data_IF_488410138900
#
_entry.id   IF_488410138900
#
_cell.length_a   1.000
_cell.length_b   1.000
_cell.length_c   1.000
_cell.angle_alpha   90.00
_cell.angle_beta   90.00
_cell.angle_gamma   90.00
#
_symmetry.space_group_name_H-M   'P 1'
#
loop_
_entity.id
_entity.type
_entity.pdbx_description
1 polymer ?
#
# COMPACT_ATOMS: atom_id res chain seq x y z
N UNK A 1 -6.58 -28.45 -17.21
CA UNK A 1 -4.93 -27.92 -16.73
C UNK A 1 -4.65 -29.01 -15.24
N UNK A 2 -3.79 -29.18 -15.95
CA UNK A 2 -2.88 -30.76 -14.52
C UNK A 2 -1.89 -29.71 -13.93
N UNK A 3 -2.02 -29.87 -12.25
CA UNK A 3 -1.24 -29.91 -11.38
C UNK A 3 -0.10 -30.59 -11.39
N UNK A 4 0.93 -30.09 -11.73
CA UNK A 4 2.31 -30.33 -12.08
C UNK A 4 3.16 -30.42 -10.53
N UNK A 5 3.02 -29.98 -9.94
CA UNK A 5 3.72 -29.45 -7.97
C UNK A 5 2.85 -29.18 -7.69
N UNK A 6 3.05 -29.03 -6.18
CA UNK A 6 2.35 -28.26 -5.34
C UNK A 6 2.82 -27.96 -3.95
N UNK A 7 2.93 -26.96 -2.96
CA UNK A 7 3.40 -27.02 -1.84
C UNK A 7 2.21 -27.00 -0.71
N UNK A 8 2.38 -27.93 0.74
CA UNK A 8 0.69 -27.77 1.09
C UNK A 8 1.26 -28.11 2.67
N UNK A 9 -0.06 -27.60 3.52
CA UNK A 9 0.59 -27.50 4.69
C UNK A 9 1.23 -26.37 5.53
N UNK A 10 1.65 -25.26 4.47
CA UNK A 10 2.19 -24.36 5.03
C UNK A 10 0.69 -22.97 5.34
N UNK A 11 1.45 -22.52 6.43
CA UNK A 11 0.23 -21.60 7.36
C UNK A 11 -1.31 -22.54 7.41
N UNK A 12 -1.37 -23.25 7.88
CA UNK A 12 -2.63 -24.15 8.38
C UNK A 12 -3.62 -22.99 9.47
N UNK A 13 -4.18 -22.97 8.84
CA UNK A 13 -5.49 -21.67 9.37
C UNK A 13 -5.66 -20.63 8.63
N UNK A 14 -4.45 -20.38 7.92
CA UNK A 14 -4.50 -18.81 7.57
C UNK A 14 -4.98 -18.67 5.97
N UNK A 15 -5.18 -17.56 5.43
CA UNK A 15 -5.59 -16.94 4.55
C UNK A 15 -4.21 -16.63 3.80
N UNK A 16 -4.18 -16.63 2.62
CA UNK A 16 -3.22 -15.79 1.52
C UNK A 16 -3.85 -15.06 1.20
N UNK A 17 -2.82 -13.81 1.24
CA UNK A 17 -2.94 -12.48 1.25
C UNK A 17 -2.84 -11.86 0.15
N UNK A 18 -1.60 -11.99 -0.14
CA UNK A 18 -1.07 -11.96 -1.75
C UNK A 18 -0.13 -12.68 -2.12
N UNK A 19 -0.04 -12.92 -3.27
CA UNK A 19 1.32 -13.91 -3.93
C UNK A 19 1.72 -12.87 -4.95
N UNK A 20 3.07 -13.16 -5.62
CA UNK A 20 3.71 -12.20 -6.09
C UNK A 20 4.73 -13.27 -6.92
N UNK A 21 4.55 -13.59 -8.18
CA UNK A 21 5.94 -14.18 -9.17
C UNK A 21 7.13 -13.30 -9.59
N UNK A 22 8.11 -13.30 -9.52
CA UNK A 22 9.39 -12.92 -10.21
C UNK A 22 10.05 -14.09 -10.63
N UNK A 23 10.42 -14.29 -12.01
CA UNK A 23 11.39 -15.30 -12.08
C UNK A 23 11.34 -16.74 -11.69
N UNK A 24 12.14 -17.50 -10.97
CA UNK A 24 11.62 -18.96 -10.76
C UNK A 24 11.00 -18.60 -8.66
N UNK A 25 10.54 -17.29 -9.20
CA UNK A 25 10.57 -17.33 -6.99
C UNK A 25 8.76 -16.86 -7.01
N UNK A 26 8.10 -17.81 -6.19
CA UNK A 26 7.26 -16.72 -5.58
C UNK A 26 7.14 -16.02 -4.33
N UNK A 27 6.77 -15.11 -3.87
CA UNK A 27 6.53 -14.69 -2.26
C UNK A 27 4.85 -14.81 -2.63
N UNK A 28 4.78 -15.04 -0.85
CA UNK A 28 3.58 -15.23 -0.99
C UNK A 28 3.27 -14.41 0.98
N UNK A 29 2.71 -13.96 0.96
CA UNK A 29 1.71 -13.31 2.54
C UNK A 29 0.75 -14.27 2.43
N UNK A 30 0.75 -14.54 3.93
CA UNK A 30 -0.71 -15.23 4.62
C UNK A 30 -0.91 -14.44 6.04
N UNK A 31 -1.85 -14.30 6.70
CA UNK A 31 -2.54 -13.88 7.59
C UNK A 31 -3.71 -14.63 8.45
N UNK A 32 -3.64 -14.73 9.58
CA UNK A 32 -4.01 -15.05 10.80
C UNK A 32 -4.28 -14.27 11.51
N UNK A 33 -2.55 -13.86 12.43
CA UNK A 33 -2.27 -13.00 13.15
C UNK A 33 -0.96 -12.53 12.91
N UNK A 34 0.29 -13.30 12.46
CA UNK A 34 1.61 -12.33 12.03
C UNK A 34 1.81 -12.69 10.52
N UNK A 35 1.90 -11.93 9.83
CA UNK A 35 2.17 -11.94 8.00
C UNK A 35 3.81 -12.58 8.02
N UNK A 36 3.40 -14.04 7.85
CA UNK A 36 5.08 -15.01 7.01
C UNK A 36 4.77 -14.25 5.77
N UNK A 37 6.59 -13.52 5.21
CA UNK A 37 6.71 -13.40 3.77
C UNK A 37 7.24 -14.87 3.83
N UNK A 38 6.63 -15.67 3.08
CA UNK A 38 7.20 -16.78 2.45
C UNK A 38 7.78 -16.45 0.82
N UNK A 39 9.02 -17.27 0.68
CA UNK A 39 9.82 -17.15 -0.33
C UNK A 39 10.17 -19.10 -0.74
N UNK A 40 9.40 -19.12 -2.07
CA UNK A 40 9.23 -20.23 -2.58
C UNK A 40 9.90 -20.52 -3.87
N UNK A 41 10.92 -21.29 -4.03
CA UNK A 41 12.02 -21.85 -5.20
C UNK A 41 10.64 -22.47 -6.13
N UNK A 42 10.74 -21.79 -6.99
CA UNK A 42 10.22 -22.37 -8.33
C UNK A 42 11.04 -23.08 -9.24
N UNK A 43 12.40 -23.05 -9.55
CA UNK A 43 13.73 -23.12 -10.21
C UNK A 43 12.67 -24.77 -11.14
N UNK A 44 12.60 -26.05 -9.97
CA UNK A 44 11.55 -27.04 -10.25
C UNK A 44 10.54 -27.18 -10.52
N UNK A 45 9.23 -26.48 -11.45
CA UNK A 45 8.24 -26.41 -11.00
C UNK A 45 7.42 -27.81 -10.40
N UNK A 46 7.84 -28.96 -10.81
CA UNK A 46 7.40 -30.03 -10.50
C UNK A 46 7.90 -30.17 -8.67
N UNK A 47 8.47 -29.96 -7.94
CA UNK A 47 8.97 -29.87 -7.00
C UNK A 47 9.38 -28.49 -6.16
N UNK A 48 8.10 -27.64 -6.25
CA UNK A 48 8.37 -25.87 -5.19
C UNK A 48 8.64 -26.43 -4.27
N UNK A 49 9.48 -25.36 -3.60
CA UNK A 49 10.06 -25.67 -1.56
C UNK A 49 10.25 -24.31 -1.28
N UNK A 50 9.53 -24.55 -0.12
CA UNK A 50 9.66 -23.02 0.78
C UNK A 50 11.35 -23.00 1.43
N UNK A 51 11.52 -21.83 0.90
CA UNK A 51 13.53 -21.08 1.18
C UNK A 51 13.54 -20.63 2.10
N UNK A 52 12.21 -19.66 2.65
CA UNK A 52 12.57 -18.85 3.94
C UNK A 52 11.08 -18.16 4.29
N UNK A 53 11.18 -18.02 5.60
CA UNK A 53 9.98 -17.12 6.30
C UNK A 53 10.59 -15.98 6.88
N UNK A 54 9.58 -14.55 6.37
CA UNK A 54 10.19 -13.82 7.41
C UNK A 54 8.86 -12.75 8.34
N UNK A 55 8.68 -13.32 9.60
CA UNK A 55 7.70 -13.23 10.16
C UNK A 55 7.42 -11.34 10.48
N UNK A 56 6.15 -10.61 10.73
CA UNK A 56 5.95 -9.24 10.86
C UNK A 56 5.00 -8.90 11.20
N UNK A 57 4.37 -8.18 12.06
CA UNK A 57 3.22 -7.22 12.69
C UNK A 57 2.83 -6.68 11.34
N UNK A 58 1.20 -6.60 11.27
CA UNK A 58 0.78 -6.38 10.12
C UNK A 58 0.60 -7.35 8.95
N UNK A 59 -0.33 -7.10 7.29
CA UNK A 59 -0.26 -8.08 6.61
C UNK A 59 0.37 -7.24 5.01
N UNK A 60 1.34 -7.78 4.59
CA UNK A 60 1.07 -7.07 2.67
C UNK A 60 0.01 -7.32 1.80
N UNK A 61 -0.98 -6.53 1.61
CA UNK A 61 -1.99 -7.04 0.61
C UNK A 61 -1.76 -7.08 -0.60
N UNK A 62 -0.20 -5.88 -1.11
CA UNK A 62 0.22 -5.98 -2.31
C UNK A 62 1.76 -6.17 -2.19
N UNK A 63 2.47 -7.28 -3.12
CA UNK A 63 3.92 -7.16 -3.18
C UNK A 63 4.29 -6.93 -4.77
N UNK A 64 5.57 -5.81 -4.36
CA UNK A 64 6.02 -5.53 -6.04
C UNK A 64 7.42 -6.10 -6.00
N UNK A 65 8.20 -6.36 -6.63
CA UNK A 65 9.55 -6.67 -6.66
C UNK A 65 9.81 -5.50 -7.34
N UNK A 66 11.14 -5.01 -6.86
CA UNK A 66 11.47 -3.73 -7.17
C UNK A 66 13.56 -3.84 -7.30
N UNK A 67 13.92 -3.44 -8.69
CA UNK A 67 15.20 -3.76 -8.74
C UNK A 67 16.08 -5.30 -8.46
N UNK A 68 17.10 -5.42 -8.18
CA UNK A 68 17.86 -6.58 -7.60
C UNK A 68 17.50 -7.24 -6.42
N UNK A 69 16.73 -8.08 -6.09
CA UNK A 69 16.46 -8.71 -5.38
C UNK A 69 15.56 -8.12 -4.00
N UNK A 70 15.03 -6.96 -4.63
CA UNK A 70 13.77 -6.17 -3.23
C UNK A 70 12.82 -6.49 -4.17
N UNK A 71 11.65 -6.26 -2.93
CA UNK A 71 10.31 -6.11 -2.66
C UNK A 71 9.86 -5.10 -1.92
N UNK A 72 9.29 -4.27 -2.36
CA UNK A 72 8.12 -3.26 -1.54
C UNK A 72 6.53 -4.28 -1.25
N UNK A 73 6.14 -4.07 -0.22
CA UNK A 73 5.10 -4.90 0.37
C UNK A 73 4.11 -3.25 0.80
N UNK A 74 2.96 -3.19 0.31
CA UNK A 74 2.11 -2.45 1.00
C UNK A 74 1.01 -3.05 1.47
N UNK A 75 0.67 -3.17 2.79
CA UNK A 75 -1.00 -3.68 3.24
C UNK A 75 -1.01 -2.91 4.62
N UNK A 76 -1.77 -3.25 5.37
CA UNK A 76 -2.06 -3.14 6.90
C UNK A 76 -0.66 -3.18 7.89
N UNK A 77 -0.62 -2.33 8.63
CA UNK A 77 0.04 -2.83 9.93
C UNK A 77 -0.99 -3.00 11.15
N UNK A 78 -0.43 -3.77 12.29
CA UNK A 78 -0.92 -4.56 13.77
C UNK A 78 -0.46 -4.35 14.69
N UNK A 79 -0.93 -4.48 15.73
CA UNK A 79 -0.08 -3.93 17.13
C UNK A 79 -0.89 -5.21 17.66
N UNK A 80 -0.37 -6.37 18.82
CA UNK A 80 -0.76 -6.84 19.94
C UNK A 80 -1.32 -5.79 21.09
N UNK A 81 -2.59 -6.61 21.42
CA UNK A 81 -3.79 -5.94 22.50
C UNK A 81 -3.19 -6.79 23.51
N UNK A 82 -3.57 -6.39 24.64
CA UNK A 82 -2.67 -6.90 25.93
C UNK A 82 -3.41 -6.84 26.95
N UNK A 83 -3.97 -7.83 27.63
CA UNK A 83 -4.94 -7.65 29.02
C UNK A 83 -3.57 -7.62 29.96
N UNK A 84 -3.50 -6.99 30.83
CA UNK A 84 -2.46 -7.23 32.22
C UNK A 84 -3.59 -7.96 33.54
N UNK A 85 -2.99 -9.62 33.77
CA UNK A 85 -3.80 -10.18 35.08
C UNK A 85 -3.68 -9.86 36.29
N UNK A 86 -4.18 -9.99 37.42
CA UNK A 86 -4.06 -9.42 38.72
C UNK A 86 -2.84 -9.71 39.25
N UNK A 87 -1.62 -10.35 38.52
CA UNK A 87 0.14 -10.72 38.87
C UNK A 87 0.57 -9.71 38.09
N UNK A 88 -0.05 -9.17 36.89
CA UNK A 88 0.93 -8.17 36.15
C UNK A 88 1.14 -8.64 34.98
N UNK A 89 1.09 -9.38 34.81
CA UNK A 89 1.53 -10.23 33.42
C UNK A 89 0.27 -10.19 32.31
N UNK A 90 1.38 -9.07 31.28
CA UNK A 90 0.92 -9.51 29.93
C UNK A 90 0.40 -10.57 29.68
N UNK A 91 -0.82 -10.82 28.72
CA UNK A 91 -1.35 -11.58 28.02
C UNK A 91 -2.08 -11.03 26.40
N UNK A 92 -1.60 -11.43 25.52
CA UNK A 92 -2.14 -10.78 24.10
C UNK A 92 -3.49 -11.83 23.74
N UNK A 93 -4.44 -10.62 24.08
CA UNK A 93 -5.77 -10.58 23.83
C UNK A 93 -6.09 -10.71 22.29
N UNK A 94 -5.53 -10.33 21.41
CA UNK A 94 -6.08 -9.95 20.44
C UNK A 94 -5.27 -8.90 19.15
N UNK A 95 -5.41 -8.78 18.71
CA UNK A 95 -4.45 -7.78 17.03
C UNK A 95 -5.16 -6.62 17.35
N UNK A 96 -4.59 -5.31 16.91
CA UNK A 96 -5.12 -4.09 16.37
C UNK A 96 -4.90 -3.65 15.04
N UNK A 97 -5.24 -3.24 13.77
CA UNK A 97 -5.07 -2.77 13.29
C UNK A 97 -4.59 -1.18 13.96
N UNK A 98 -3.10 -0.60 13.65
CA UNK A 98 -2.62 0.86 13.48
C UNK A 98 -2.48 1.45 12.46
N UNK A 99 -2.69 0.94 11.26
CA UNK A 99 -2.76 1.81 10.07
C UNK A 99 -2.36 0.99 8.82
N UNK A 100 -1.95 1.79 7.66
CA UNK A 100 -1.16 2.04 6.59
C UNK A 100 0.35 1.68 6.62
N UNK A 101 1.04 0.41 6.04
CA UNK A 101 2.00 0.44 6.03
C UNK A 101 2.82 -0.15 4.76
N UNK A 102 4.13 0.44 4.33
CA UNK A 102 5.14 0.02 4.02
C UNK A 102 6.43 -0.60 3.92
N UNK A 103 6.57 -1.72 3.56
CA UNK A 103 7.74 -2.48 3.81
C UNK A 103 8.63 -2.47 2.43
N UNK A 104 9.84 -2.80 2.88
CA UNK A 104 11.05 -2.85 1.78
C UNK A 104 11.89 -4.26 2.35
N UNK A 105 11.57 -5.07 1.68
CA UNK A 105 12.51 -6.30 2.20
C UNK A 105 13.78 -6.65 0.90
N UNK A 106 14.19 -7.28 1.47
CA UNK A 106 15.36 -7.55 1.28
C UNK A 106 15.54 -9.09 1.11
N UNK A 107 15.55 -10.05 -0.14
CA UNK A 107 15.68 -11.04 -0.22
C UNK A 107 16.56 -11.77 -1.60
N UNK A 108 17.81 -11.06 -0.98
CA UNK A 108 18.93 -11.62 -1.57
C UNK A 108 19.88 -12.85 -1.36
N UNK A 109 19.56 -13.31 -0.03
CA UNK A 109 19.50 -15.37 0.64
C UNK A 109 18.15 -15.44 0.50
N UNK A 110 17.41 -15.80 -0.01
CA UNK A 110 16.02 -16.46 0.14
C UNK A 110 15.71 -17.27 0.74
N UNK A 111 16.42 -17.74 1.65
CA UNK A 111 16.30 -18.43 2.57
C UNK A 111 16.33 -17.49 4.38
N UNK A 112 16.79 -16.23 3.91
CA UNK A 112 17.00 -15.48 5.33
C UNK A 112 16.68 -14.04 4.97
N UNK A 113 15.11 -13.91 4.47
CA UNK A 113 14.38 -12.45 3.97
C UNK A 113 14.93 -11.41 5.06
N UNK A 114 14.73 -10.34 4.93
CA UNK A 114 14.84 -9.28 5.97
C UNK A 114 14.10 -7.96 5.07
N UNK A 115 12.97 -7.56 6.11
CA UNK A 115 12.71 -6.39 6.38
C UNK A 115 13.87 -5.06 6.40
N UNK A 116 14.48 -4.56 5.72
CA UNK A 116 15.16 -3.50 6.39
C UNK A 116 15.07 -2.20 5.89
N UNK A 117 13.72 -2.05 5.46
CA UNK A 117 13.12 -0.56 6.20
C UNK A 117 11.69 -0.63 6.01
N UNK A 118 11.08 0.18 6.58
CA UNK A 118 9.19 0.30 6.70
C UNK A 118 8.90 1.87 6.90
N UNK A 119 7.81 2.02 6.22
CA UNK A 119 7.20 3.30 6.65
C UNK A 119 5.91 3.70 7.11
N UNK A 120 4.96 4.05 8.07
CA UNK A 120 4.06 4.16 7.96
C UNK A 120 3.25 5.04 7.28
N UNK A 121 2.43 4.41 6.96
CA UNK A 121 1.87 5.44 5.56
C UNK A 121 0.59 6.39 5.85
N UNK A 122 0.22 5.95 6.96
CA UNK A 122 -1.24 6.51 8.29
C UNK A 122 -1.80 5.63 9.04
N UNK A 123 -2.07 6.25 9.92
CA UNK A 123 -2.68 6.12 10.79
C UNK A 123 -3.94 5.19 10.91
N UNK A 124 -4.34 4.80 12.06
CA UNK A 124 -5.59 3.81 12.09
C UNK A 124 -6.79 4.16 11.65
N UNK A 125 -7.37 3.59 10.68
CA UNK A 125 -8.95 4.19 9.93
C UNK A 125 -8.50 4.73 8.62
N UNK A 126 -7.11 4.82 8.16
CA UNK A 126 -6.50 4.89 6.97
C UNK A 126 -7.06 4.08 6.15
N UNK A 127 -7.06 4.59 4.77
CA UNK A 127 -7.40 3.24 3.70
C UNK A 127 -6.87 3.34 2.03
N UNK A 128 -6.72 2.74 2.12
CA UNK A 128 -6.20 3.10 0.19
C UNK A 128 -6.42 1.83 -0.80
N UNK A 129 -6.39 2.13 -1.92
CA UNK A 129 -6.65 1.31 -3.34
C UNK A 129 -5.85 -0.17 -3.22
N UNK A 130 -4.99 0.05 -2.77
CA UNK A 130 -3.96 -1.51 -3.11
C UNK A 130 -4.14 -2.50 -1.81
N UNK A 131 -5.32 -1.97 -0.96
CA UNK A 131 -5.91 -2.85 0.21
C UNK A 131 -6.58 -4.22 -1.28
N UNK A 132 -7.02 -4.01 -2.48
CA UNK A 132 -8.24 -4.69 -2.74
C UNK A 132 -7.87 -4.22 -4.46
N UNK A 133 -7.57 -3.33 -5.12
CA UNK A 133 -6.68 -3.40 -6.50
C UNK A 133 -5.20 -3.32 -6.35
N UNK A 134 -4.66 -4.26 -7.10
CA UNK A 134 -3.39 -4.09 -7.42
C UNK A 134 -2.86 -2.67 -8.64
N UNK A 135 -3.97 -2.25 -9.18
CA UNK A 135 -3.47 -0.58 -9.66
C UNK A 135 -3.49 0.42 -8.75
N UNK A 136 -4.26 0.10 -7.25
CA UNK A 136 -3.25 1.17 -6.55
C UNK A 136 -2.20 1.19 -6.01
N UNK A 137 -1.34 0.65 -6.37
CA UNK A 137 0.22 0.88 -6.58
C UNK A 137 0.74 1.36 -8.25
N UNK A 138 1.84 2.23 -7.90
CA UNK A 138 1.90 3.13 -9.20
C UNK A 138 3.22 2.81 -9.03
N UNK A 139 4.24 2.28 -9.90
CA UNK A 139 5.61 1.98 -10.01
C UNK A 139 6.23 3.15 -10.63
N UNK A 140 7.16 3.48 -10.41
CA UNK A 140 8.16 4.37 -10.93
C UNK A 140 9.37 3.85 -10.69
N UNK A 141 9.48 2.96 -11.38
CA UNK A 141 11.08 1.94 -11.46
C UNK A 141 12.22 2.73 -11.35
N UNK A 142 12.20 3.69 -12.72
CA UNK A 142 13.35 4.53 -13.27
C UNK A 142 13.78 5.60 -12.57
N UNK A 143 12.40 6.19 -11.49
CA UNK A 143 13.15 6.88 -10.41
C UNK A 143 13.37 6.23 -8.84
N UNK A 144 13.43 5.32 -9.09
CA UNK A 144 13.19 4.15 -7.19
C UNK A 144 12.64 4.91 -6.60
N UNK A 145 11.22 5.33 -6.91
CA UNK A 145 10.10 5.66 -6.51
C UNK A 145 8.38 4.64 -6.64
N UNK A 146 7.55 4.64 -5.82
CA UNK A 146 6.05 4.33 -6.13
C UNK A 146 5.39 5.30 -5.88
N UNK A 147 4.30 5.24 -6.55
CA UNK A 147 3.10 5.87 -5.25
C UNK A 147 1.94 5.56 -5.31
N UNK A 148 1.15 5.91 -4.30
CA UNK A 148 0.14 4.88 -3.55
C UNK A 148 -1.43 6.23 -3.41
N UNK A 149 -2.55 5.91 -3.54
CA UNK A 149 -3.72 6.46 -3.38
C UNK A 149 -4.54 6.08 -2.01
N UNK A 150 -5.21 6.83 -1.14
CA UNK A 150 -6.00 6.67 -0.47
C UNK A 150 -6.63 8.07 0.45
N UNK A 151 -7.03 7.56 1.46
CA UNK A 151 -6.87 8.12 2.65
C UNK A 151 -6.35 7.87 3.97
N UNK A 152 -5.63 9.11 4.18
CA UNK A 152 -4.91 9.04 5.67
C UNK A 152 -5.26 9.31 6.56
N UNK A 153 -5.42 8.75 7.86
CA UNK A 153 -5.25 9.17 9.15
C UNK A 153 -4.16 9.85 9.47
N UNK A 154 -3.90 10.86 10.35
CA UNK A 154 -2.49 11.10 11.21
C UNK A 154 -2.25 9.83 11.68
N UNK A 155 -1.11 9.42 12.17
CA UNK A 155 -0.60 8.92 13.07
C UNK A 155 -0.76 8.86 14.87
N UNK A 156 -1.30 9.56 15.16
CA UNK A 156 -1.80 10.43 16.25
C UNK A 156 -3.07 10.92 16.74
N UNK A 157 -4.00 11.27 15.69
CA UNK A 157 -5.18 11.54 15.60
C UNK A 157 -6.14 11.36 16.37
N UNK A 158 -6.59 11.91 17.74
CA UNK A 158 -7.80 11.60 18.24
C UNK A 158 -9.35 11.86 17.58
N UNK A 159 -9.10 12.72 16.64
CA UNK A 159 -10.24 13.19 16.08
C UNK A 159 -9.88 12.62 14.45
N UNK A 160 -11.16 12.03 13.93
CA UNK A 160 -11.73 11.27 12.45
C UNK A 160 -11.21 11.88 11.78
N UNK A 161 -10.54 12.50 11.55
CA UNK A 161 -9.68 13.61 10.53
C UNK A 161 -8.69 12.93 9.10
N UNK A 162 -9.02 12.50 8.55
CA UNK A 162 -8.44 11.98 7.16
C UNK A 162 -8.25 12.93 5.75
N UNK A 163 -7.29 12.87 5.38
CA UNK A 163 -7.20 13.42 4.14
C UNK A 163 -7.17 12.44 3.07
N UNK A 164 -7.79 13.18 1.74
CA UNK A 164 -7.55 12.13 1.02
C UNK A 164 -6.07 12.58 -0.32
N UNK A 165 -5.23 11.76 -0.36
CA UNK A 165 -4.14 12.46 -0.92
C UNK A 165 -3.51 11.29 -1.61
N UNK A 166 -2.73 11.40 -2.70
CA UNK A 166 -1.26 10.55 -3.73
C UNK A 166 -0.14 10.93 -2.82
N UNK A 167 0.18 9.17 -2.18
CA UNK A 167 1.87 9.58 -1.46
C UNK A 167 2.64 9.08 -2.24
N UNK A 168 3.79 9.79 -2.86
CA UNK A 168 5.05 9.25 -3.43
C UNK A 168 6.02 8.74 -2.53
N UNK A 169 6.63 8.23 -2.59
CA UNK A 169 7.59 7.90 -1.56
C UNK A 169 8.84 7.01 -2.20
N UNK A 170 10.08 7.28 -2.44
CA UNK A 170 11.26 6.75 -2.61
C UNK A 170 12.00 5.68 -1.90
N UNK A 171 12.49 4.72 -2.26
CA UNK A 171 13.05 3.36 -2.19
C UNK A 171 14.68 3.06 -2.47
N UNK A 172 15.47 2.79 -1.76
CA UNK A 172 16.91 2.40 -2.03
C UNK A 172 17.14 1.34 -0.48
N UNK A 173 18.23 0.57 -1.34
CA UNK A 173 18.88 -0.36 -0.18
C UNK A 173 19.57 -0.07 0.84
N UNK A 174 20.20 1.58 0.76
CA UNK A 174 21.05 2.10 1.48
C UNK A 174 20.25 3.31 2.33
N UNK A 175 19.34 3.59 1.77
CA UNK A 175 18.48 4.73 2.32
C UNK A 175 16.56 3.83 2.87
N UNK A 176 16.25 3.46 2.62
CA UNK A 176 14.73 2.07 2.99
C UNK A 176 14.56 3.81 1.90
N UNK A 177 12.80 3.37 2.98
CA UNK A 177 11.58 3.73 2.25
C UNK A 177 11.91 5.41 2.69
N UNK A 178 11.69 6.26 2.34
CA UNK A 178 11.26 8.11 2.41
C UNK A 178 10.27 8.13 1.91
N UNK A 179 9.06 9.08 2.63
CA UNK A 179 7.94 9.60 2.04
C UNK A 179 8.48 11.01 1.33
N UNK A 180 8.62 11.18 0.12
CA UNK A 180 8.78 12.55 -0.63
C UNK A 180 7.90 13.43 -0.62
N UNK A 181 6.66 13.13 -0.92
CA UNK A 181 5.35 14.04 -0.94
C UNK A 181 4.18 13.50 -0.81
N UNK A 182 3.10 14.51 0.08
CA UNK A 182 1.47 13.56 0.19
C UNK A 182 1.23 15.09 -1.09
N UNK A 183 0.62 14.89 -1.68
CA UNK A 183 -0.14 15.25 -2.45
C UNK A 183 -1.80 15.06 -2.39
N UNK A 184 -2.23 16.01 -1.83
CA UNK A 184 -3.74 16.27 -1.64
C UNK A 184 -4.50 16.73 -2.73
N UNK A 185 -5.63 15.61 -2.38
CA UNK A 185 -6.89 16.50 -3.85
C UNK A 185 -8.26 16.40 -2.99
N UNK A 186 -9.11 16.22 -3.48
CA UNK A 186 -10.70 16.31 -3.31
C UNK A 186 -10.83 15.80 -2.40
N UNK A 187 -11.20 16.21 -1.00
CA UNK A 187 -11.73 15.57 -0.01
C UNK A 187 -13.12 14.16 -0.01
N UNK A 188 -12.93 13.40 -0.56
CA UNK A 188 -13.89 12.44 -1.23
C UNK A 188 -13.62 10.83 -1.66
N UNK A 189 -13.91 9.88 -0.89
CA UNK A 189 -13.53 8.50 -1.02
C UNK A 189 -13.56 8.37 -2.74
N UNK A 190 -14.50 8.53 -3.31
CA UNK A 190 -14.32 8.19 -5.15
C UNK A 190 -13.63 8.98 -6.43
N UNK A 191 -12.94 10.28 -5.39
CA UNK A 191 -12.08 11.36 -6.00
C UNK A 191 -10.81 10.45 -6.22
N UNK A 192 -10.47 10.88 -7.94
CA UNK A 192 -9.32 10.47 -8.80
C UNK A 192 -8.04 10.59 -7.90
N UNK A 193 -7.94 10.94 -6.93
CA UNK A 193 -6.40 11.31 -6.51
C UNK A 193 -5.19 10.50 -6.50
N UNK A 194 -4.96 10.52 -7.81
CA UNK A 194 -3.65 9.53 -8.35
C UNK A 194 -2.41 10.02 -8.95
N UNK A 195 -1.83 9.76 -8.87
CA UNK A 195 -0.07 10.41 -9.74
C UNK A 195 0.06 9.16 -10.91
N UNK A 196 0.36 10.18 -11.82
CA UNK A 196 1.27 9.39 -13.14
C UNK A 196 2.22 9.93 -13.76
N UNK A 197 3.34 9.33 -14.73
CA UNK A 197 4.13 10.65 -14.93
C UNK A 197 4.41 9.93 -16.54
N UNK A 198 5.25 11.81 -17.09
CA UNK A 198 5.56 11.35 -18.80
C UNK A 198 6.59 11.90 -18.24
N UNK A 199 7.96 11.16 -18.73
CA UNK A 199 9.38 11.39 -18.76
C UNK A 199 9.70 12.08 -17.16
N UNK A 200 9.68 13.62 -17.03
CA UNK A 200 10.24 14.47 -15.75
C UNK A 200 8.99 15.38 -15.38
N UNK A 201 7.76 14.74 -16.06
CA UNK A 201 6.52 15.64 -15.58
C UNK A 201 5.57 14.75 -14.59
N UNK A 202 5.53 14.44 -13.85
CA UNK A 202 4.27 14.59 -12.44
C UNK A 202 3.18 14.82 -12.86
N UNK A 203 1.77 14.13 -13.11
CA UNK A 203 0.66 14.53 -13.03
C UNK A 203 0.05 14.28 -11.72
N UNK A 204 -1.04 14.75 -10.82
CA UNK A 204 -1.64 14.59 -10.03
C UNK A 204 -3.02 14.74 -10.55
N UNK A 205 -4.28 13.84 -10.03
CA UNK A 205 -5.20 14.18 -10.58
C UNK A 205 -5.82 14.66 -9.12
N UNK A 206 -6.54 15.78 -8.84
CA UNK A 206 -6.85 15.90 -7.83
C UNK A 206 -8.55 15.48 -6.93
N UNK A 207 -9.06 14.73 -8.46
CA UNK A 207 -10.35 14.84 -8.35
C UNK A 207 -11.32 16.27 -8.86
N UNK A 208 -10.76 17.43 -8.90
CA UNK A 208 -11.35 18.83 -9.78
C UNK A 208 -10.36 19.02 -10.89
N UNK A 209 -9.16 19.13 -10.81
CA UNK A 209 -8.00 19.40 -11.63
C UNK A 209 -6.47 18.74 -11.91
N UNK A 210 -6.39 18.11 -12.72
CA UNK A 210 -4.66 17.95 -13.56
C UNK A 210 -4.06 18.92 -13.33
N UNK A 211 -2.92 18.73 -12.18
CA UNK A 211 -2.14 19.62 -11.76
C UNK A 211 -0.43 18.95 -12.24
N UNK A 212 0.35 19.32 -12.98
CA UNK A 212 1.57 18.92 -13.56
C UNK A 212 2.68 19.45 -12.52
N UNK A 213 3.70 18.71 -11.93
CA UNK A 213 4.93 19.36 -11.56
C UNK A 213 5.60 18.46 -12.43
N UNK A 214 7.25 19.38 -12.25
CA UNK A 214 8.23 18.73 -12.32
C UNK A 214 8.84 17.37 -11.52
N UNK A 215 8.81 16.84 -12.09
CA UNK A 215 9.60 15.40 -11.03
C UNK A 215 10.83 16.04 -10.17
N UNK A 216 11.91 16.70 -10.81
CA UNK A 216 12.78 17.12 -9.90
C UNK A 216 12.50 18.39 -9.40
N UNK A 217 12.35 18.19 -7.87
CA UNK A 217 11.72 19.60 -6.76
C UNK A 217 10.45 19.13 -6.57
N UNK A 218 9.27 18.77 -7.29
CA UNK A 218 7.85 18.65 -7.50
C UNK A 218 7.71 19.91 -7.40
N UNK A 219 7.77 20.89 -8.66
CA UNK A 219 7.06 22.27 -8.66
C UNK A 219 6.42 22.80 -9.39
N UNK A 220 5.34 23.37 -9.24
CA UNK A 220 3.78 23.22 -10.11
C UNK A 220 4.43 23.84 -11.25
N UNK A 221 4.15 22.69 -12.20
CA UNK A 221 4.36 23.62 -13.74
C UNK A 221 3.02 24.19 -14.52
N UNK A 222 2.22 23.25 -14.04
CA UNK A 222 0.52 24.21 -14.53
C UNK A 222 -0.95 23.41 -13.88
N UNK A 223 -1.53 23.63 -14.24
CA UNK A 223 -2.71 23.07 -13.70
C UNK A 223 -4.03 23.30 -15.04
N UNK A 224 -4.67 22.01 -14.90
CA UNK A 224 -6.33 21.88 -15.91
C UNK A 224 -7.53 21.70 -15.32
N UNK A 225 -8.11 22.32 -14.97
CA UNK A 225 -9.79 22.11 -14.16
C UNK A 225 -10.39 21.19 -15.15
N UNK A 226 -10.69 19.99 -14.83
CA UNK A 226 -11.95 19.09 -15.61
C UNK A 226 -13.27 19.44 -14.80
N UNK A 227 -13.71 19.81 -13.40
CA UNK A 227 -15.01 19.69 -12.93
C UNK A 227 -15.31 21.04 -13.12
N UNK A 228 -15.97 21.58 -14.32
CA UNK A 228 -17.02 22.38 -14.35
C UNK A 228 -18.02 21.64 -15.19
N UNK A 229 -19.43 20.86 -14.77
CA UNK A 229 -20.55 20.64 -15.58
C UNK A 229 -20.86 21.63 -15.88
N UNK A 230 -21.84 22.40 -16.89
CA UNK A 230 -22.32 22.87 -17.28
C UNK A 230 -23.88 22.19 -17.86
N UNK A 231 -24.83 23.09 -16.78
CA UNK A 231 -26.14 22.52 -16.91
C UNK A 231 -26.96 24.11 -17.52
N UNK A 232 -27.84 23.60 -18.82
CA UNK A 232 -28.37 24.82 -19.33
C UNK A 232 -27.26 26.75 -19.21
N UNK A 233 -26.67 26.54 -19.92
CA UNK A 233 -25.29 27.60 -20.08
C UNK A 233 -25.19 28.08 -18.38
N UNK A 234 -24.92 27.01 -17.75
CA UNK A 234 -24.42 28.00 -16.33
C UNK A 234 -23.52 27.38 -16.00
N UNK A 235 -21.87 27.90 -15.58
CA UNK A 235 -21.22 27.18 -14.68
C UNK A 235 -21.62 26.79 -13.38
N UNK A 236 -21.43 25.56 -13.30
CA UNK A 236 -21.73 25.42 -11.74
C UNK A 236 -20.79 25.00 -10.74
N UNK A 237 -20.15 25.73 -9.40
CA UNK A 237 -19.09 25.42 -8.95
C UNK A 237 -19.51 24.31 -8.29
N UNK A 238 -18.71 23.22 -8.35
CA UNK A 238 -19.47 21.40 -7.88
C UNK A 238 -19.56 21.71 -6.18
N UNK A 239 -20.07 22.18 -5.53
CA UNK A 239 -20.52 21.13 -4.01
C UNK A 239 -21.99 21.35 -4.24
N UNK A 240 -22.37 20.34 -5.16
CA UNK A 240 -24.29 20.24 -3.94
C UNK A 240 -23.85 18.85 -3.52
N UNK A 241 -24.01 18.88 -2.28
CA UNK A 241 -24.17 17.83 -1.20
C UNK A 241 -25.57 17.26 -1.76
N UNK A 242 -25.43 15.69 -1.52
CA UNK A 242 -26.20 15.10 -1.79
C UNK A 242 -27.74 15.29 -1.29
N UNK A 243 -28.73 15.87 -1.74
CA UNK A 243 -30.15 15.92 -1.00
C UNK A 243 -30.17 14.64 -0.48
N UNK A 244 -30.01 14.70 0.78
CA UNK A 244 -31.04 13.93 1.59
C UNK A 244 -32.46 13.22 1.21
N UNK A 245 -32.44 12.06 0.55
CA UNK A 245 -33.79 11.75 0.19
C UNK A 245 -33.64 10.97 1.49
N UNK A 246 -34.71 11.40 1.99
CA UNK A 246 -36.03 10.87 3.27
C UNK A 246 -36.40 9.52 2.55
N UNK A 247 -36.13 8.70 3.82
CA UNK A 247 -36.49 7.02 3.47
C UNK A 247 -37.64 7.27 3.37
N UNK A 248 -37.80 6.13 2.14
CA UNK A 248 -39.65 5.61 2.32
C UNK A 248 -39.26 4.47 1.69
#
# INVERSE_FOLDING_TARGET
>A
MKVVGSVTGLAKGEQIKSARFSGNTAYMVTFETTDPLYVVDLTNPSKPVIKGELKLPGFSSYLHPVGDNLIIGVGQSTAEQFYRDEKGNEIVTGFINTGLKASLFDVSDPENPKEISSLKLGGMGSWADFLYDHKGFIDITDKSMFAVRGTFTPNDSTNYAYEAAAKLVSYSRQDGLKLVSSFKGEDSYDTGNRITYIGDTLYHFTGRELVAYSFDGLVKQGSVEYSSYVVNDQVYDGVTEPAEKPYK
#
